data_IF_282082951644
#
_entry.id   IF_282082951644
#
_cell.length_a   1.000
_cell.length_b   1.000
_cell.length_c   1.000
_cell.angle_alpha   90.00
_cell.angle_beta   90.00
_cell.angle_gamma   90.00
#
_symmetry.space_group_name_H-M   'P 1'
#
loop_
_entity.id
_entity.type
_entity.pdbx_description
1 polymer ?
#
# COMPACT_ATOMS: atom_id res chain seq x y z
N UNK A 1 -1.64 -37.90 49.91
CA UNK A 1 -0.95 -37.72 48.84
C UNK A 1 -1.84 -37.18 47.53
N UNK A 2 -1.78 -35.35 47.73
CA UNK A 2 -3.18 -34.73 47.22
C UNK A 2 -2.50 -34.24 45.55
N UNK A 3 -2.14 -34.44 44.65
CA UNK A 3 -2.46 -34.15 43.20
C UNK A 3 -2.97 -32.69 43.06
N UNK A 4 -2.06 -31.57 42.92
CA UNK A 4 -2.51 -30.01 42.70
C UNK A 4 -2.25 -30.14 40.37
N UNK A 5 -3.08 -30.79 40.21
CA UNK A 5 -3.24 -30.37 38.85
C UNK A 5 -3.34 -29.12 38.57
N UNK A 6 -2.06 -27.79 38.30
CA UNK A 6 -1.98 -26.49 38.04
C UNK A 6 -2.96 -26.65 35.83
N UNK A 7 -3.87 -25.59 36.31
CA UNK A 7 -4.48 -25.64 35.00
C UNK A 7 -3.90 -24.31 34.48
N UNK A 8 -2.81 -24.60 32.96
CA UNK A 8 -2.50 -23.70 32.32
C UNK A 8 -3.47 -23.00 31.40
N UNK A 9 -3.85 -21.78 32.67
CA UNK A 9 -4.91 -20.85 31.53
C UNK A 9 -3.86 -20.09 30.12
N UNK A 10 -3.63 -20.67 29.04
CA UNK A 10 -3.49 -19.63 28.30
C UNK A 10 -4.37 -18.54 28.19
N UNK A 11 -4.10 -17.42 28.57
CA UNK A 11 -4.89 -16.30 28.04
C UNK A 11 -4.31 -15.71 26.64
N UNK A 12 -4.85 -16.43 25.64
CA UNK A 12 -5.03 -16.10 24.37
C UNK A 12 -5.12 -14.31 24.73
N UNK A 13 -4.04 -13.15 24.50
CA UNK A 13 -3.90 -11.87 24.25
C UNK A 13 -4.50 -11.61 22.99
N UNK A 14 -5.66 -11.37 23.25
CA UNK A 14 -7.09 -10.85 22.08
C UNK A 14 -6.46 -9.16 22.20
N UNK A 15 -5.47 -8.79 21.17
CA UNK A 15 -4.96 -7.42 20.74
C UNK A 15 -6.40 -6.44 21.53
N UNK A 16 -5.83 -5.58 22.66
CA UNK A 16 -6.74 -5.05 23.36
C UNK A 16 -7.41 -3.39 22.28
N UNK A 17 -6.83 -3.83 21.45
CA UNK A 17 -7.24 -2.33 20.46
C UNK A 17 -8.32 -3.12 19.79
N UNK A 18 -8.34 -4.39 18.96
CA UNK A 18 -9.59 -4.79 18.23
C UNK A 18 -11.31 -4.67 18.73
N UNK A 19 -11.24 -5.52 19.71
CA UNK A 19 -12.43 -4.73 20.97
C UNK A 19 -12.79 -3.77 21.46
N UNK A 20 -12.60 -2.54 21.03
CA UNK A 20 -12.95 -1.24 21.24
C UNK A 20 -13.41 -0.43 19.70
N UNK A 21 -13.29 -1.20 19.08
CA UNK A 21 -13.11 -0.02 17.47
C UNK A 21 -14.79 0.35 17.21
N UNK A 22 -15.62 -0.69 17.43
CA UNK A 22 -16.92 -0.15 16.88
C UNK A 22 -17.64 1.13 17.97
N UNK A 23 -17.01 1.46 18.90
CA UNK A 23 -17.15 2.50 19.41
C UNK A 23 -16.91 3.66 19.45
N UNK A 24 -15.45 4.59 19.13
CA UNK A 24 -14.90 5.49 18.45
C UNK A 24 -15.08 5.74 17.08
N UNK A 25 -15.18 7.16 16.67
CA UNK A 25 -15.11 7.39 15.22
C UNK A 25 -13.88 8.08 15.17
N UNK A 26 -13.27 7.23 13.64
CA UNK A 26 -12.15 7.19 13.26
C UNK A 26 -11.56 9.23 13.21
N UNK A 27 -10.18 9.05 13.18
CA UNK A 27 -9.80 10.19 13.14
C UNK A 27 -9.55 10.68 12.14
N UNK A 28 -9.42 10.13 10.96
CA UNK A 28 -9.89 10.33 9.42
C UNK A 28 -10.29 8.88 8.42
N UNK A 29 -11.62 8.92 7.89
CA UNK A 29 -12.03 8.16 7.14
C UNK A 29 -12.82 8.45 6.07
N UNK A 30 -12.63 7.77 4.73
CA UNK A 30 -13.53 7.41 3.79
C UNK A 30 -14.28 6.56 3.73
N UNK A 31 -15.52 7.12 3.00
CA UNK A 31 -16.23 5.73 3.09
C UNK A 31 -16.64 5.94 1.02
N UNK A 32 -15.87 6.48 0.50
CA UNK A 32 -15.95 6.95 -1.16
C UNK A 32 -16.94 6.88 -1.32
N UNK A 33 -18.31 7.57 -1.01
CA UNK A 33 -19.81 7.25 -1.08
C UNK A 33 -20.33 8.38 -2.02
N UNK A 34 -19.20 9.23 -2.65
CA UNK A 34 -19.38 10.38 -3.28
C UNK A 34 -19.96 9.69 -4.72
N UNK A 35 -19.55 10.83 -5.73
CA UNK A 35 -19.26 10.55 -7.04
C UNK A 35 -17.92 11.23 -7.92
N UNK A 36 -17.15 11.34 -7.00
CA UNK A 36 -15.79 12.01 -7.42
C UNK A 36 -14.81 12.21 -5.70
N UNK A 37 -13.43 11.90 -6.48
CA UNK A 37 -12.40 12.17 -4.90
C UNK A 37 -12.57 13.68 -4.59
N UNK A 38 -12.53 13.59 -3.17
CA UNK A 38 -12.38 14.44 -2.64
C UNK A 38 -11.02 15.16 -2.53
N UNK A 39 -10.58 16.30 -3.42
CA UNK A 39 -9.65 16.67 -3.17
C UNK A 39 -9.25 17.90 -2.95
N UNK A 40 -9.91 18.03 -2.04
CA UNK A 40 -9.37 18.67 -0.56
C UNK A 40 -8.52 17.98 0.46
N UNK A 41 -8.35 16.75 0.58
CA UNK A 41 -8.32 15.04 1.49
C UNK A 41 -7.22 14.51 0.59
N UNK A 42 -7.07 13.98 -1.09
CA UNK A 42 -6.55 13.29 -1.41
C UNK A 42 -5.86 13.95 -2.62
N UNK A 43 -5.16 13.66 -3.04
CA UNK A 43 -3.79 13.74 -4.40
C UNK A 43 -4.38 12.76 -5.41
N UNK A 44 -4.92 12.98 -6.40
CA UNK A 44 -4.89 11.59 -7.61
C UNK A 44 -3.98 11.56 -8.33
N UNK A 45 -2.55 12.19 -7.91
CA UNK A 45 -1.16 11.96 -8.74
C UNK A 45 -0.27 12.66 -8.07
N UNK A 46 1.13 11.81 -8.66
CA UNK A 46 2.52 12.24 -7.56
C UNK A 46 3.14 12.45 -8.75
N UNK A 47 3.69 13.30 -9.57
CA UNK A 47 4.97 13.64 -10.24
C UNK A 47 6.35 13.60 -9.75
N UNK A 48 6.53 12.88 -8.58
CA UNK A 48 7.56 12.58 -7.69
C UNK A 48 7.92 10.99 -8.07
N UNK A 49 7.07 10.20 -8.83
CA UNK A 49 7.55 8.94 -9.18
C UNK A 49 7.73 8.84 -10.82
N UNK A 50 8.32 9.80 -11.48
CA UNK A 50 8.24 10.15 -12.90
C UNK A 50 8.98 8.70 -13.62
N UNK A 51 8.69 7.54 -13.99
CA UNK A 51 9.61 6.75 -14.71
C UNK A 51 10.01 5.57 -13.33
N UNK A 52 9.99 6.03 -12.73
CA UNK A 52 10.60 4.43 -11.56
C UNK A 52 10.43 3.24 -12.32
N UNK A 53 9.52 3.05 -13.21
CA UNK A 53 9.26 1.62 -13.85
C UNK A 53 8.58 1.74 -15.13
N UNK A 54 9.37 1.59 -15.84
CA UNK A 54 9.59 1.64 -17.63
C UNK A 54 8.08 0.99 -17.80
N UNK A 55 7.26 1.53 -18.41
CA UNK A 55 5.89 0.88 -19.26
C UNK A 55 4.79 1.08 -18.46
N UNK A 56 4.45 2.26 -17.69
CA UNK A 56 3.93 2.22 -16.85
C UNK A 56 3.66 4.16 -16.25
N UNK A 57 2.33 4.90 -16.94
CA UNK A 57 2.36 6.00 -16.34
C UNK A 57 0.95 6.20 -15.09
N UNK A 58 0.89 6.73 -14.37
CA UNK A 58 -0.12 6.78 -13.38
C UNK A 58 -1.34 8.14 -13.81
N UNK A 59 -2.19 7.67 -14.11
CA UNK A 59 -3.32 8.45 -14.72
C UNK A 59 -4.22 9.13 -14.38
N UNK A 60 -4.69 10.33 -14.21
CA UNK A 60 -5.87 10.87 -13.49
C UNK A 60 -7.48 10.43 -13.55
N UNK A 61 -7.49 9.95 -15.20
CA UNK A 61 -8.62 9.57 -15.05
C UNK A 61 -8.73 7.86 -14.80
N UNK A 62 -7.41 7.59 -14.35
CA UNK A 62 -7.71 6.21 -13.96
C UNK A 62 -8.23 6.12 -12.50
N UNK A 63 -8.41 7.19 -11.59
CA UNK A 63 -9.09 7.14 -10.52
C UNK A 63 -10.40 7.90 -10.53
N UNK A 64 -11.11 6.71 -10.21
CA UNK A 64 -12.54 7.29 -9.78
C UNK A 64 -13.63 6.75 -8.69
N UNK A 65 -14.21 7.48 -7.71
CA UNK A 65 -15.38 7.48 -6.67
C UNK A 65 -16.60 7.09 -7.69
N UNK A 66 -16.97 5.90 -7.47
CA UNK A 66 -18.26 5.49 -7.91
C UNK A 66 -18.52 3.66 -7.09
N UNK A 67 -20.16 3.52 -7.31
CA UNK A 67 -20.44 2.45 -6.63
C UNK A 67 -20.08 2.08 -4.85
N UNK A 68 -20.13 3.27 -4.55
CA UNK A 68 -19.51 3.34 -3.03
C UNK A 68 -18.06 2.73 -2.90
N UNK A 69 -16.82 2.79 -3.79
CA UNK A 69 -15.90 2.18 -3.60
C UNK A 69 -14.67 3.55 -4.71
N UNK A 70 -13.44 3.91 -4.01
CA UNK A 70 -12.39 4.24 -4.88
C UNK A 70 -12.31 3.21 -5.70
N UNK A 71 -12.06 3.70 -6.79
CA UNK A 71 -11.77 2.75 -8.46
C UNK A 71 -10.32 3.21 -8.78
N UNK A 72 -9.08 2.53 -8.67
CA UNK A 72 -8.02 2.27 -9.26
C UNK A 72 -8.15 1.51 -10.40
N UNK A 73 -8.06 2.00 -11.64
CA UNK A 73 -7.65 1.30 -13.02
C UNK A 73 -6.64 1.18 -13.52
N UNK A 74 -5.75 -0.21 -13.82
CA UNK A 74 -5.16 -0.36 -14.56
C UNK A 74 -5.41 -0.62 -16.14
N UNK A 75 -4.87 -0.25 -17.12
CA UNK A 75 -5.08 -0.31 -18.74
C UNK A 75 -4.09 -0.31 -19.87
N UNK A 76 -4.40 -0.34 -20.84
CA UNK A 76 -3.26 0.07 -21.53
C UNK A 76 -3.51 1.58 -22.38
N UNK A 77 -2.16 2.19 -22.49
CA UNK A 77 -2.01 3.43 -22.87
C UNK A 77 -3.01 3.65 -23.86
N UNK A 78 -3.77 4.63 -24.38
CA UNK A 78 -4.34 4.98 -25.33
C UNK A 78 -3.34 5.73 -26.52
N UNK A 79 -3.68 6.16 -27.69
CA UNK A 79 -2.61 6.38 -28.47
C UNK A 79 -2.33 7.36 -28.25
N UNK A 80 -3.15 8.97 -27.90
CA UNK A 80 -3.00 10.25 -26.92
C UNK A 80 -2.10 10.42 -25.74
N UNK A 81 -1.83 9.51 -25.08
CA UNK A 81 -1.11 9.21 -24.09
C UNK A 81 0.23 8.94 -24.66
N UNK A 82 0.29 8.23 -25.84
CA UNK A 82 2.13 8.40 -26.48
C UNK A 82 2.43 9.36 -27.19
N UNK A 83 2.87 10.31 -26.07
CA UNK A 83 3.17 11.60 -26.70
C UNK A 83 4.97 11.38 -26.56
N UNK A 84 5.67 11.82 -27.47
CA UNK A 84 6.94 12.37 -27.13
C UNK A 84 7.62 11.92 -26.18
N UNK A 85 7.40 12.04 -24.87
CA UNK A 85 7.70 12.86 -23.72
C UNK A 85 7.60 11.47 -23.30
N UNK A 86 6.23 10.88 -22.96
CA UNK A 86 6.30 10.05 -22.60
C UNK A 86 6.66 8.68 -22.79
N UNK A 87 6.69 8.39 -24.14
CA UNK A 87 7.46 7.62 -24.75
C UNK A 87 9.05 7.65 -24.64
N UNK A 88 9.42 9.03 -24.50
CA UNK A 88 10.71 8.97 -24.06
C UNK A 88 11.56 8.49 -22.26
N UNK A 89 10.34 8.37 -21.73
CA UNK A 89 10.68 8.07 -20.14
C UNK A 89 9.98 6.49 -20.38
N UNK A 90 9.77 6.11 -21.37
CA UNK A 90 9.20 4.95 -21.77
C UNK A 90 8.27 4.42 -21.03
N UNK A 91 6.98 5.42 -20.84
CA UNK A 91 5.51 4.75 -21.07
C UNK A 91 5.00 4.44 -22.17
N UNK A 92 5.08 3.44 -22.22
CA UNK A 92 5.05 2.82 -23.82
C UNK A 92 3.77 1.74 -23.81
N UNK A 93 2.77 0.86 -23.07
CA UNK A 93 2.12 0.21 -22.85
C UNK A 93 1.13 -0.03 -21.80
N UNK A 94 1.36 0.72 -21.10
CA UNK A 94 0.26 0.57 -19.45
C UNK A 94 -0.13 2.19 -18.75
N UNK A 95 -1.16 2.26 -18.42
CA UNK A 95 -1.22 3.37 -17.42
C UNK A 95 -2.19 2.76 -16.48
N UNK A 96 -1.64 3.27 -14.64
CA UNK A 96 -1.97 2.86 -13.72
C UNK A 96 -2.53 3.98 -13.03
N UNK A 97 -2.62 3.98 -11.80
CA UNK A 97 -3.72 4.91 -10.59
C UNK A 97 -2.96 5.30 -9.63
N UNK A 98 -2.98 6.09 -9.02
CA UNK A 98 -2.32 6.37 -7.67
C UNK A 98 -2.98 7.28 -7.00
N UNK A 99 -3.28 7.11 -5.83
CA UNK A 99 -3.88 8.14 -4.74
C UNK A 99 -3.13 8.56 -3.68
N UNK A 100 -3.10 9.69 -3.04
CA UNK A 100 -2.60 9.82 -1.54
C UNK A 100 -3.24 10.60 -0.77
N UNK A 101 -2.95 10.22 0.97
CA UNK A 101 -3.96 11.14 1.43
C UNK A 101 -2.89 12.96 1.56
N UNK A 102 -3.58 14.01 1.46
CA UNK A 102 -2.63 14.57 1.66
C UNK A 102 -2.19 15.29 3.08
N UNK A 103 -3.09 15.00 4.16
CA UNK A 103 -2.82 14.65 5.76
C UNK A 103 -2.14 13.29 6.09
N UNK A 104 -0.68 13.48 6.72
CA UNK A 104 0.40 12.48 7.22
C UNK A 104 -0.66 12.07 8.68
N UNK A 105 -0.63 10.78 8.71
CA UNK A 105 -0.98 9.95 9.80
C UNK A 105 0.23 9.64 10.54
N UNK A 106 0.32 9.25 11.80
CA UNK A 106 1.35 8.92 12.51
C UNK A 106 1.26 7.60 13.39
N UNK A 107 1.59 7.04 14.58
CA UNK A 107 1.04 5.90 15.55
C UNK A 107 -0.84 5.72 15.42
N UNK A 108 -0.94 4.50 15.26
CA UNK A 108 -2.66 4.40 15.53
C UNK A 108 -2.84 2.76 14.32
N UNK A 109 -4.48 2.52 14.40
CA UNK A 109 -4.82 1.46 13.54
C UNK A 109 -5.66 2.54 12.15
N UNK A 110 -4.77 1.35 11.11
CA UNK A 110 -5.35 1.70 10.14
C UNK A 110 -5.98 0.64 9.42
N UNK A 111 -7.24 0.63 8.54
CA UNK A 111 -8.01 -0.35 8.10
C UNK A 111 -8.73 0.38 6.59
N UNK A 112 -8.54 -0.68 5.75
CA UNK A 112 -9.20 -0.40 4.55
C UNK A 112 -9.87 -2.00 4.19
N UNK A 113 -10.98 -1.77 3.59
CA UNK A 113 -11.73 -2.87 2.42
C UNK A 113 -11.61 -2.98 1.70
N UNK A 114 -10.96 -3.86 0.49
CA UNK A 114 -10.80 -3.52 -0.70
C UNK A 114 -10.95 -4.76 -1.19
N UNK A 115 -10.85 -5.07 -2.61
CA UNK A 115 -10.68 -6.05 -3.72
C UNK A 115 -9.98 -6.08 -4.52
N UNK A 116 -9.65 -6.54 -4.94
CA UNK A 116 -8.21 -6.23 -6.18
C UNK A 116 -8.28 -6.88 -7.74
N UNK A 117 -7.31 -6.09 -8.61
CA UNK A 117 -7.67 -6.55 -9.54
C UNK A 117 -7.48 -8.15 -10.21
N UNK A 118 -8.31 -8.74 -10.99
CA UNK A 118 -8.17 -10.19 -11.80
C UNK A 118 -6.84 -10.25 -12.93
N UNK A 119 -6.04 -8.87 -12.10
CA UNK A 119 -4.74 -9.45 -13.30
C UNK A 119 -3.35 -9.39 -12.75
N UNK A 120 -2.05 -9.62 -13.06
CA UNK A 120 -1.14 -9.62 -12.64
C UNK A 120 -0.50 -8.13 -12.70
N UNK A 121 -1.06 -7.26 -11.61
CA UNK A 121 -1.18 -5.86 -11.66
C UNK A 121 -1.03 -5.71 -10.06
N UNK A 122 -0.09 -5.27 -9.66
CA UNK A 122 0.76 -5.22 -7.97
C UNK A 122 -0.65 -4.20 -7.61
N UNK A 123 -1.22 -4.22 -6.09
CA UNK A 123 -2.38 -3.52 -6.11
C UNK A 123 -1.55 -3.18 -4.62
N UNK A 124 -1.75 -2.12 -3.99
CA UNK A 124 -0.77 -1.65 -2.86
C UNK A 124 -1.64 -0.61 -2.11
N UNK A 125 -1.13 -1.23 -0.62
CA UNK A 125 -2.06 0.27 0.23
C UNK A 125 -0.29 -0.09 1.55
N UNK A 126 0.13 1.43 1.34
CA UNK A 126 1.10 1.61 2.16
C UNK A 126 1.20 3.23 2.33
N UNK A 127 2.47 3.31 3.30
CA UNK A 127 2.43 4.32 4.03
C UNK A 127 3.95 4.88 3.30
N UNK A 128 4.04 6.17 3.42
CA UNK A 128 5.34 6.94 2.64
C UNK A 128 5.78 8.19 3.27
N UNK A 129 6.56 8.75 3.68
CA UNK A 129 7.16 9.79 3.82
C UNK A 129 8.00 10.12 3.43
N UNK A 130 7.59 10.84 1.77
CA UNK A 130 8.40 11.85 0.77
C UNK A 130 9.51 12.83 1.00
N UNK A 131 10.50 12.67 1.21
CA UNK A 131 11.84 14.16 1.59
C UNK A 131 11.48 14.96 0.13
N UNK A 132 10.49 14.58 -0.94
CA UNK A 132 10.14 15.34 -1.92
C UNK A 132 9.38 16.77 -1.40
N UNK A 133 8.55 16.36 -0.01
CA UNK A 133 7.37 17.63 0.46
C UNK A 133 8.06 18.29 1.01
N UNK A 134 9.47 18.13 1.84
CA UNK A 134 9.89 19.46 1.95
C UNK A 134 11.47 20.45 1.29
N UNK A 135 10.59 20.73 0.12
CA UNK A 135 11.41 21.48 -0.65
C UNK A 135 12.48 22.09 -0.59
N UNK A 136 12.27 22.50 0.81
CA UNK A 136 12.92 23.75 1.25
C UNK A 136 14.24 22.43 1.83
N UNK A 137 14.47 21.93 2.08
CA UNK A 137 15.57 21.04 3.13
C UNK A 137 16.33 20.25 2.04
N UNK A 138 18.15 21.32 1.32
CA UNK A 138 18.44 20.36 1.21
C UNK A 138 18.85 19.01 1.21
N UNK A 139 18.88 18.06 1.00
CA UNK A 139 19.21 16.60 1.45
C UNK A 139 20.12 16.73 1.83
N UNK A 140 20.14 16.61 3.15
CA UNK A 140 21.25 15.78 3.85
C UNK A 140 21.88 14.39 3.48
N UNK A 141 23.29 14.35 2.75
CA UNK A 141 24.19 13.06 3.10
C UNK A 141 23.65 12.17 4.01
N UNK A 142 22.47 11.35 3.69
CA UNK A 142 22.35 9.98 4.87
C UNK A 142 20.99 10.42 5.85
N UNK A 143 20.24 11.07 5.58
CA UNK A 143 18.81 11.11 5.89
C UNK A 143 17.85 9.98 4.96
N UNK A 144 16.71 9.37 5.45
CA UNK A 144 16.54 8.04 5.09
C UNK A 144 14.95 8.64 5.06
N UNK A 145 14.57 8.16 3.82
CA UNK A 145 12.77 8.04 3.63
C UNK A 145 12.40 6.89 4.02
N UNK A 146 11.27 6.98 4.75
CA UNK A 146 10.57 5.83 5.30
C UNK A 146 9.27 5.22 4.98
N UNK A 147 8.99 4.07 4.11
CA UNK A 147 7.68 2.96 3.60
C UNK A 147 7.45 1.90 4.50
N UNK A 148 6.23 1.41 4.56
CA UNK A 148 5.28 0.66 4.95
C UNK A 148 4.48 0.59 4.37
N UNK A 149 4.46 -0.79 3.61
CA UNK A 149 3.46 -1.76 2.57
C UNK A 149 2.94 -2.39 3.51
N UNK A 150 1.64 -2.02 3.56
CA UNK A 150 0.68 -2.74 4.53
C UNK A 150 -0.01 -3.94 3.57
N UNK A 151 0.22 -3.77 2.33
CA UNK A 151 0.58 -4.85 1.42
C UNK A 151 0.62 -4.35 -0.03
N UNK A 152 1.24 -5.31 -0.62
CA UNK A 152 1.29 -5.70 -1.88
C UNK A 152 0.58 -6.96 -2.18
N UNK A 153 -0.09 -7.01 -3.39
CA UNK A 153 -0.74 -8.05 -4.20
C UNK A 153 -0.90 -8.20 -5.13
N UNK A 154 -0.81 -9.26 -6.09
CA UNK A 154 -1.63 -9.32 -7.32
C UNK A 154 -2.41 -10.69 -7.45
N UNK A 155 -3.34 -10.31 -8.56
CA UNK A 155 -4.53 -11.14 -8.72
C UNK A 155 -4.07 -12.69 -9.58
N UNK A 156 -3.44 -12.08 -10.01
CA UNK A 156 -2.60 -13.01 -11.25
C UNK A 156 -1.24 -13.56 -11.16
N UNK A 157 -0.47 -15.02 -11.80
CA UNK A 157 0.89 -14.29 -12.37
C UNK A 157 0.81 -13.87 -13.54
N UNK A 158 1.52 -13.35 -13.81
CA UNK A 158 2.07 -12.04 -15.18
C UNK A 158 3.41 -13.43 -16.06
N UNK A 159 4.01 -12.77 -16.59
CA UNK A 159 4.97 -13.22 -17.52
C UNK A 159 6.29 -13.94 -16.45
N UNK A 160 6.37 -14.06 -15.86
CA UNK A 160 7.34 -14.20 -14.78
C UNK A 160 7.04 -15.66 -14.02
N UNK A 161 8.30 -16.03 -13.91
CA UNK A 161 7.70 -17.72 -13.62
C UNK A 161 7.52 -17.92 -11.62
N UNK A 162 7.69 -16.80 -10.76
CA UNK A 162 7.14 -16.25 -9.74
C UNK A 162 6.48 -16.41 -9.41
N UNK A 163 5.63 -17.79 -8.68
CA UNK A 163 4.06 -17.72 -7.86
C UNK A 163 3.53 -16.24 -7.00
N UNK A 164 2.94 -15.02 -7.34
CA UNK A 164 2.38 -14.61 -6.80
C UNK A 164 0.99 -14.31 -6.50
N UNK A 165 0.29 -15.51 -7.02
CA UNK A 165 -1.04 -15.42 -5.96
C UNK A 165 -1.18 -16.07 -5.38
N UNK A 166 -2.40 -15.29 -4.42
CA UNK A 166 -2.63 -15.81 -3.24
C UNK A 166 -1.89 -15.10 -2.51
N UNK A 167 -0.32 -14.75 -2.73
CA UNK A 167 0.54 -14.13 -1.54
C UNK A 167 0.30 -12.74 -0.93
N UNK A 168 -0.18 -12.66 0.06
CA UNK A 168 -0.30 -11.17 0.84
C UNK A 168 1.67 -11.25 1.00
N UNK A 169 2.07 -9.64 0.48
CA UNK A 169 3.05 -9.32 1.01
C UNK A 169 3.08 -7.70 1.64
N UNK A 170 3.95 -7.69 2.68
CA UNK A 170 4.41 -6.73 3.62
C UNK A 170 5.64 -6.44 3.86
N UNK A 171 5.85 -5.32 3.16
CA UNK A 171 7.29 -5.37 3.59
C UNK A 171 7.30 -3.36 4.13
N UNK A 172 8.75 -3.64 4.27
CA UNK A 172 8.84 -1.88 4.91
C UNK A 172 10.36 -1.77 4.55
N UNK A 173 10.60 -0.67 4.11
CA UNK A 173 11.86 0.35 3.70
C UNK A 173 12.45 1.41 4.40
N UNK A 174 13.57 1.27 4.26
CA UNK A 174 14.14 2.55 4.76
C UNK A 174 15.46 2.92 3.51
N UNK A 175 15.27 3.86 2.40
CA UNK A 175 15.77 4.05 1.54
C UNK A 175 16.73 5.20 2.01
N UNK A 176 18.14 4.87 2.29
CA UNK A 176 18.95 6.37 1.99
C UNK A 176 19.01 7.29 1.01
N UNK A 177 19.32 8.81 1.32
CA UNK A 177 19.04 9.84 0.34
C UNK A 177 20.68 9.59 0.23
N UNK A 178 20.99 10.42 -1.09
CA UNK A 178 21.12 11.47 -2.21
C UNK A 178 20.01 10.85 -2.93
N UNK A 179 18.51 11.31 -2.75
CA UNK A 179 17.90 12.07 -4.03
C UNK A 179 18.85 13.25 -4.92
N UNK A 180 19.06 12.97 -5.61
CA UNK A 180 19.95 13.85 -6.65
C UNK A 180 19.17 13.57 -8.13
N UNK A 181 18.28 14.62 -8.57
CA UNK A 181 17.42 14.94 -9.54
C UNK A 181 17.47 14.01 -10.78
N UNK A 182 16.54 12.83 -10.61
CA UNK A 182 16.04 11.60 -11.09
C UNK A 182 17.13 10.10 -10.77
N UNK A 183 18.27 10.65 -10.32
CA UNK A 183 19.27 9.29 -9.78
C UNK A 183 18.66 8.65 -8.52
N UNK A 184 18.54 7.20 -8.70
CA UNK A 184 18.39 6.91 -7.16
C UNK A 184 19.46 6.44 -7.09
N UNK A 185 20.40 6.60 -6.44
CA UNK A 185 21.71 6.37 -5.80
C UNK A 185 21.48 6.06 -4.17
N UNK A 186 20.60 6.25 -3.27
CA UNK A 186 20.28 5.58 -1.88
C UNK A 186 19.89 4.36 -2.27
N UNK A 187 21.21 3.61 -1.52
CA UNK A 187 20.80 2.01 -1.16
C UNK A 187 19.53 1.75 -0.25
N UNK A 188 18.81 0.96 -1.08
CA UNK A 188 18.49 0.23 0.39
C UNK A 188 18.57 -0.25 1.01
N UNK A 189 18.28 0.40 2.73
CA UNK A 189 19.19 -0.10 3.86
C UNK A 189 18.53 -1.34 4.32
N UNK A 190 19.51 -2.63 4.49
CA UNK A 190 18.79 -3.95 4.49
C UNK A 190 18.67 -3.91 6.08
N UNK A 191 17.35 -4.27 6.53
CA UNK A 191 16.65 -4.59 7.27
C UNK A 191 16.57 -5.94 7.40
N UNK A 192 16.45 -6.52 8.31
CA UNK A 192 16.22 -7.82 9.13
C UNK A 192 14.55 -7.93 8.82
N UNK A 193 14.11 -9.15 8.59
CA UNK A 193 12.52 -9.09 8.14
C UNK A 193 11.79 -8.30 7.23
N UNK A 194 12.43 -7.45 6.49
CA UNK A 194 12.21 -6.57 5.83
C UNK A 194 10.85 -6.99 4.87
N UNK A 195 10.64 -7.72 4.24
CA UNK A 195 9.40 -8.38 3.14
C UNK A 195 9.25 -9.62 4.55
N UNK A 196 8.19 -10.10 4.36
CA UNK A 196 7.36 -10.76 4.72
C UNK A 196 5.74 -11.41 3.79
N UNK A 197 5.74 -12.69 3.07
CA UNK A 197 4.98 -13.28 2.52
C UNK A 197 4.18 -14.16 2.82
N UNK A 198 2.96 -14.00 3.05
CA UNK A 198 1.54 -14.77 3.69
C UNK A 198 0.87 -15.51 2.18
N UNK A 199 0.80 -16.65 2.55
CA UNK A 199 -0.38 -17.71 1.49
C UNK A 199 -1.71 -17.03 2.48
N UNK A 200 -2.53 -16.90 1.39
CA UNK A 200 -4.10 -16.90 1.72
C UNK A 200 -4.71 -17.74 1.18
N UNK A 201 -6.34 -17.85 1.47
CA UNK A 201 -6.89 -19.71 0.89
C UNK A 201 -7.78 -18.58 0.17
N UNK A 202 -7.85 -17.50 -0.38
CA UNK A 202 -8.68 -16.63 -1.07
C UNK A 202 -7.99 -15.90 -2.07
N UNK A 203 -8.57 -15.82 -3.50
CA UNK A 203 -8.46 -14.79 -4.46
C UNK A 203 -8.79 -13.04 -4.04
N UNK A 204 -7.78 -12.52 -3.99
CA UNK A 204 -8.28 -11.25 -4.15
C UNK A 204 -9.13 -10.51 -4.66
N UNK A 205 -8.99 -10.89 -6.02
CA UNK A 205 -10.18 -10.31 -6.90
C UNK A 205 -11.32 -10.62 -6.67
N UNK A 206 -11.92 -11.75 -5.93
CA UNK A 206 -13.22 -13.02 -5.88
C UNK A 206 -14.16 -12.00 -4.86
N UNK A 207 -13.36 -11.39 -3.64
CA UNK A 207 -14.50 -10.55 -3.15
C UNK A 207 -13.80 -9.24 -2.20
N UNK A 208 -14.17 -8.38 -1.16
CA UNK A 208 -13.85 -7.89 -0.58
C UNK A 208 -13.41 -8.37 0.79
N UNK A 209 -12.13 -8.20 1.04
CA UNK A 209 -11.38 -8.43 2.31
C UNK A 209 -11.03 -6.99 3.55
N UNK A 210 -11.20 -6.95 4.30
CA UNK A 210 -10.38 -6.30 5.17
C UNK A 210 -8.69 -6.35 5.96
N UNK A 211 -8.19 -5.52 5.70
CA UNK A 211 -6.67 -5.20 5.95
C UNK A 211 -6.45 -3.68 7.12
N UNK A 212 -5.89 -4.42 7.87
CA UNK A 212 -5.52 -3.94 9.00
C UNK A 212 -3.85 -3.41 9.00
N UNK A 213 -3.63 -2.85 9.90
CA UNK A 213 -2.15 -2.59 10.06
C UNK A 213 -2.01 -1.49 11.44
N UNK A 214 -1.55 -2.10 12.46
CA UNK A 214 -1.41 -1.55 13.73
C UNK A 214 -0.05 -0.80 13.93
N UNK A 215 0.28 0.52 14.39
CA UNK A 215 1.56 1.09 14.16
C UNK A 215 1.62 1.81 15.77
N UNK A 216 2.78 1.36 16.44
CA UNK A 216 2.67 1.76 17.62
C UNK A 216 4.61 1.83 17.68
N UNK A 217 4.62 2.61 18.73
CA UNK A 217 6.15 3.14 19.11
C UNK A 217 7.63 1.82 19.18
N UNK A 218 6.58 0.32 19.39
CA UNK A 218 7.00 -0.70 19.68
C UNK A 218 7.31 -1.51 18.60
N UNK A 219 5.74 -1.40 18.14
CA UNK A 219 5.38 -2.76 17.15
C UNK A 219 4.73 -2.45 15.32
N UNK A 220 4.96 -3.50 15.01
CA UNK A 220 4.12 -3.11 13.53
C UNK A 220 3.26 -4.51 13.61
N UNK A 221 2.27 -4.35 13.18
CA UNK A 221 1.29 -5.40 13.08
C UNK A 221 0.58 -5.40 12.17
N UNK A 222 0.46 -6.01 11.30
CA UNK A 222 -0.33 -6.52 10.23
C UNK A 222 -1.78 -7.79 10.44
N UNK A 223 -2.62 -7.55 9.88
CA UNK A 223 -4.26 -7.89 9.81
C UNK A 223 -4.68 -8.23 8.64
N UNK A 224 -5.15 -9.46 8.56
CA UNK A 224 -6.76 -10.05 7.44
C UNK A 224 -7.65 -10.22 8.07
N UNK A 225 -8.68 -10.01 7.20
CA UNK A 225 -9.91 -10.10 8.19
C UNK A 225 -9.87 -10.08 10.11
N UNK A 226 -9.81 -9.22 10.36
CA UNK A 226 -9.58 -8.87 11.69
C UNK A 226 -7.97 -10.23 12.51
N UNK A 227 -7.58 -10.92 11.92
CA UNK A 227 -7.03 -12.15 12.14
C UNK A 227 -5.29 -11.55 11.71
N UNK A 228 -4.67 -11.30 13.24
CA UNK A 228 -3.06 -10.95 12.62
C UNK A 228 -2.42 -11.69 12.27
N UNK A 229 -1.50 -11.03 10.92
CA UNK A 229 -0.81 -12.44 9.81
C UNK A 229 0.39 -12.23 10.26
N UNK A 230 1.12 -11.40 10.89
CA UNK A 230 2.05 -10.76 11.11
C UNK A 230 2.85 -9.81 12.04
N UNK A 231 3.67 -9.82 12.65
CA UNK A 231 3.88 -8.58 13.26
C UNK A 231 5.46 -8.41 13.44
N UNK A 232 5.96 -7.36 13.70
CA UNK A 232 7.22 -7.25 13.93
C UNK A 232 7.79 -5.93 14.97
N UNK A 233 9.11 -5.67 15.61
CA UNK A 233 9.69 -4.82 16.61
C UNK A 233 9.69 -3.66 15.29
N UNK A 234 8.95 -2.36 15.95
CA UNK A 234 9.18 -0.94 15.19
C UNK A 234 10.95 -0.58 15.42
N UNK A 235 11.90 -0.71 15.43
CA UNK A 235 13.40 -0.09 15.63
C UNK A 235 13.33 1.22 14.61
N UNK A 236 12.32 1.49 13.76
CA UNK A 236 13.06 2.52 12.72
C UNK A 236 11.61 3.44 12.63
N UNK A 237 10.65 3.04 12.50
CA UNK A 237 9.46 3.99 11.79
C UNK A 237 8.80 4.36 12.76
N UNK A 238 9.24 5.96 12.88
CA UNK A 238 9.18 6.76 13.90
C UNK A 238 8.88 8.47 13.33
N UNK A 239 8.36 8.20 12.16
CA UNK A 239 7.96 9.78 11.52
C UNK A 239 6.17 9.76 10.62
N UNK A 240 5.68 10.95 10.34
CA UNK A 240 4.69 11.01 10.10
C UNK A 240 5.01 10.63 8.74
N UNK A 241 3.79 9.94 8.25
CA UNK A 241 3.75 9.38 7.11
C UNK A 241 2.35 9.37 5.92
N UNK A 242 2.49 9.81 4.70
CA UNK A 242 1.24 9.86 4.21
C UNK A 242 0.71 8.64 3.57
N UNK A 243 -0.76 8.09 3.52
CA UNK A 243 -1.58 7.18 3.05
C UNK A 243 -1.56 6.82 1.51
N UNK A 244 -1.19 5.98 1.17
CA UNK A 244 -1.14 5.92 -0.25
C UNK A 244 -1.95 4.52 -0.85
N UNK A 245 -3.00 4.71 -2.09
CA UNK A 245 -2.97 3.49 -2.57
C UNK A 245 -2.71 3.63 -3.96
N UNK A 246 -2.28 2.20 -4.70
CA UNK A 246 -1.94 2.55 -5.92
C UNK A 246 -1.92 1.11 -6.72
N UNK A 247 -1.49 1.22 -8.04
CA UNK A 247 -1.49 -0.16 -9.02
C UNK A 247 -0.52 0.11 -9.86
N UNK A 248 0.42 -0.84 -9.97
CA UNK A 248 1.74 -0.54 -10.26
C UNK A 248 2.16 -2.06 -11.39
N UNK A 249 2.52 -1.95 -12.70
CA UNK A 249 3.23 -2.94 -13.40
C UNK A 249 4.43 -3.38 -12.71
N UNK A 250 5.29 -4.57 -11.92
CA UNK A 250 5.90 -4.98 -11.23
C UNK A 250 7.08 -6.11 -12.29
N UNK A 251 7.60 -5.41 -13.44
CA UNK A 251 8.17 -6.63 -13.95
C UNK A 251 9.26 -7.53 -13.60
N UNK A 252 9.95 -7.12 -12.72
CA UNK A 252 10.89 -7.57 -12.21
C UNK A 252 9.98 -8.90 -11.09
N UNK A 253 8.97 -8.72 -10.67
CA UNK A 253 8.31 -9.14 -9.64
C UNK A 253 7.09 -10.17 -9.80
N UNK A 254 6.19 -9.72 -10.46
CA UNK A 254 5.09 -10.73 -11.55
C UNK A 254 5.30 -10.48 -13.02
N UNK A 255 5.92 -9.57 -13.65
CA UNK A 255 6.07 -9.55 -15.26
C UNK A 255 4.85 -8.67 -15.75
N UNK A 256 4.99 -9.04 -16.42
CA UNK A 256 3.42 -8.14 -17.54
C UNK A 256 2.21 -8.78 -17.21
N UNK A 257 1.15 -8.00 -17.10
CA UNK A 257 -0.23 -8.61 -16.91
C UNK A 257 -0.55 -9.23 -18.41
N UNK A 258 -1.65 -9.95 -18.55
CA UNK A 258 -1.93 -10.26 -19.75
C UNK A 258 -2.68 -9.23 -19.88
N UNK A 259 -2.59 -9.00 -21.86
CA UNK A 259 -3.48 -8.17 -21.86
C UNK A 259 -5.36 -7.88 -22.19
N UNK A 260 -4.99 -9.13 -22.32
CA UNK A 260 -7.06 -9.79 -22.04
C UNK A 260 -7.40 -9.34 -20.87
N UNK A 261 -6.56 -9.78 -19.83
CA UNK A 261 -6.79 -9.29 -18.44
C UNK A 261 -7.05 -7.56 -18.38
N UNK A 262 -6.99 -6.63 -18.89
CA UNK A 262 -7.04 -5.02 -18.76
C UNK A 262 -8.07 -4.40 -19.65
N UNK A 263 -9.09 -3.97 -19.39
CA UNK A 263 -8.90 -3.40 -17.53
C UNK A 263 -9.62 -3.84 -17.16
N UNK A 264 -8.34 -3.56 -15.82
CA UNK A 264 -8.96 -4.20 -14.22
C UNK A 264 -9.29 -3.14 -13.39
N UNK A 265 -9.39 -3.30 -12.36
CA UNK A 265 -10.26 -2.42 -11.51
C UNK A 265 -9.62 -3.17 -9.92
N UNK A 266 -8.99 -2.18 -9.14
CA UNK A 266 -8.71 -2.45 -7.50
C UNK A 266 -9.89 -1.33 -7.02
N UNK A 267 -10.88 -2.12 -6.28
CA UNK A 267 -11.62 -1.09 -5.69
C UNK A 267 -11.54 -1.42 -4.09
N UNK A 268 -11.64 0.31 -3.42
CA UNK A 268 -11.23 0.32 -2.11
C UNK A 268 -12.22 0.54 -1.25
N UNK A 269 -13.61 0.56 -0.74
CA UNK A 269 -14.56 0.53 -0.56
C UNK A 269 -14.81 1.28 0.91
N UNK A 270 -14.08 1.33 1.89
CA UNK A 270 -13.21 2.18 3.05
C UNK A 270 -11.97 2.49 2.99
N UNK A 271 -11.66 3.38 3.40
CA UNK A 271 -10.22 3.97 4.26
C UNK A 271 -10.75 4.21 5.84
N UNK A 272 -10.06 3.62 6.80
CA UNK A 272 -10.33 4.56 8.46
C UNK A 272 -8.97 4.11 8.91
N UNK A 273 -8.71 5.59 9.49
CA UNK A 273 -7.36 5.51 10.41
C UNK A 273 -7.83 6.30 12.05
N UNK A 274 -7.59 5.35 12.96
CA UNK A 274 -8.04 5.80 14.06
C UNK A 274 -6.28 5.74 15.00
N UNK A 275 -6.20 7.52 15.80
CA UNK A 275 -5.03 7.79 16.00
C UNK A 275 -4.63 6.69 17.40
N UNK A 276 -3.91 6.49 17.71
CA UNK A 276 -3.18 6.12 19.12
C UNK A 276 -3.42 7.07 20.01
N UNK A 277 -4.01 6.70 21.15
CA UNK A 277 -4.40 7.59 22.10
C UNK A 277 -2.93 7.36 23.05
N UNK A 278 -2.38 8.79 23.54
CA UNK A 278 -1.67 8.94 24.65
C UNK A 278 -1.45 8.34 25.51
#
# INVERSE_FOLDING_TARGET
>A
MRILLAALVLLCSVPRCVLARGAVEPNFADEFDGTSLDASRWDDWVWSFPGRRAGFLFARDNVAVSNGCLNLTARLLRDDEKTPENLRRGFDTYATAYVRAKEKTFYGYYECRAKGMKAAVCNAFWLYDPLSDQPEKKFRLGETTEEIDIFEFFGKNGTVTQDVNRVYYTTVHRLKTPYLEGIVHGGVETLPNRTKSTKVEFDFWADFHTYGFEWTAETLTWFVDGKEVFARKNDHFHRPMHVTFDCEIMYTWAGEPDKADLPSVYSIDYFRYWKAQD
#
